data_IF_653758949265
#
_entry.id   IF_653758949265
#
_cell.length_a   1.000
_cell.length_b   1.000
_cell.length_c   1.000
_cell.angle_alpha   90.00
_cell.angle_beta   90.00
_cell.angle_gamma   90.00
#
_symmetry.space_group_name_H-M   'P 1'
#
loop_
_entity.id
_entity.type
_entity.pdbx_description
1 polymer ?
#
# COMPACT_ATOMS: atom_id res chain seq x y z
N UNK A 1 -0.08 3.65 -25.74
CA UNK A 1 -0.85 3.83 -26.60
C UNK A 1 -1.14 3.87 -26.45
N UNK A 2 -1.43 3.74 -26.51
CA UNK A 2 -1.90 3.74 -27.12
C UNK A 2 -2.85 3.37 -27.05
N UNK A 3 -2.66 3.59 -26.43
CA UNK A 3 -3.43 3.50 -26.81
C UNK A 3 -4.54 3.58 -26.76
N UNK A 4 -4.30 3.99 -27.01
CA UNK A 4 -4.63 4.07 -26.67
C UNK A 4 -5.70 3.10 -26.70
N UNK A 5 -5.91 2.85 -26.59
CA UNK A 5 -6.34 2.93 -26.71
C UNK A 5 -7.25 2.20 -26.68
N UNK A 6 -7.28 2.89 -26.41
CA UNK A 6 -8.21 2.82 -26.30
C UNK A 6 -9.21 2.09 -26.23
N UNK A 7 -9.31 2.10 -26.00
CA UNK A 7 -9.68 1.73 -25.60
C UNK A 7 -10.61 1.09 -24.79
N UNK A 8 -10.91 1.55 -24.79
CA UNK A 8 -11.08 0.68 -23.82
C UNK A 8 -12.23 0.48 -22.76
N UNK A 9 -12.09 0.92 -22.94
CA UNK A 9 -13.21 -0.18 -22.36
C UNK A 9 -13.35 -0.46 -20.98
N UNK A 10 -12.35 0.08 -20.56
CA UNK A 10 -13.09 -0.56 -18.63
C UNK A 10 -13.47 0.76 -18.34
N UNK A 11 -14.60 0.49 -17.54
CA UNK A 11 -15.31 1.98 -16.81
C UNK A 11 -14.26 2.01 -16.09
N UNK A 12 -13.37 1.49 -15.37
CA UNK A 12 -12.37 2.04 -14.52
C UNK A 12 -10.86 1.89 -15.10
N UNK A 13 -10.75 2.95 -14.09
CA UNK A 13 -9.22 3.47 -14.67
C UNK A 13 -8.24 3.05 -13.78
N UNK A 14 -7.96 2.13 -13.28
CA UNK A 14 -7.26 1.46 -12.61
C UNK A 14 -7.33 1.57 -11.01
N UNK A 15 -5.99 1.69 -9.92
CA UNK A 15 -6.41 1.80 -8.70
C UNK A 15 -5.97 3.00 -8.34
N UNK A 16 -6.65 3.95 -7.45
CA UNK A 16 -6.29 5.31 -7.30
C UNK A 16 -5.66 5.63 -6.08
N UNK A 17 -6.50 4.97 -5.30
CA UNK A 17 -6.58 4.97 -3.51
C UNK A 17 -6.23 4.04 -2.79
N UNK A 18 -5.70 3.85 -1.53
CA UNK A 18 -5.92 3.08 -0.82
C UNK A 18 -6.10 3.45 0.63
N UNK A 19 -7.22 3.33 1.28
CA UNK A 19 -7.24 4.09 2.80
C UNK A 19 -7.19 3.16 3.65
N UNK A 20 -6.41 3.81 4.41
CA UNK A 20 -6.27 2.53 5.68
C UNK A 20 -6.79 3.41 7.07
N UNK A 21 -7.49 2.60 7.76
CA UNK A 21 -8.49 3.55 8.91
C UNK A 21 -7.07 3.03 9.84
N UNK A 22 -7.15 3.76 11.02
CA UNK A 22 -6.34 3.74 12.22
C UNK A 22 -6.74 4.67 13.33
N UNK A 23 -6.24 4.02 14.28
CA UNK A 23 -6.61 5.13 15.60
C UNK A 23 -5.99 6.27 15.72
N UNK A 24 -4.52 5.79 15.68
CA UNK A 24 -3.89 6.93 15.81
C UNK A 24 -2.99 7.04 14.19
N UNK A 25 -3.66 8.63 13.93
CA UNK A 25 -3.24 8.89 12.69
C UNK A 25 -1.45 9.38 12.72
N UNK A 26 -1.56 10.03 13.79
CA UNK A 26 -0.35 10.98 13.90
C UNK A 26 0.67 9.69 13.40
N UNK A 27 0.73 8.62 14.66
CA UNK A 27 1.90 7.95 14.82
C UNK A 27 2.04 7.06 13.53
N UNK A 28 0.60 6.52 12.79
CA UNK A 28 0.68 6.06 11.32
C UNK A 28 1.58 7.21 10.15
N UNK A 29 0.70 8.17 10.56
CA UNK A 29 1.70 9.29 9.65
C UNK A 29 3.76 9.03 9.59
N UNK A 30 3.91 8.85 10.98
CA UNK A 30 5.33 8.92 11.08
C UNK A 30 5.95 7.67 10.44
N UNK A 31 5.19 6.24 10.59
CA UNK A 31 5.55 5.37 10.88
C UNK A 31 5.52 4.76 8.84
N UNK A 32 4.53 5.66 8.37
CA UNK A 32 4.40 5.29 6.81
C UNK A 32 5.45 6.45 5.97
N UNK A 33 5.95 7.64 7.07
CA UNK A 33 6.90 8.14 6.21
C UNK A 33 8.24 7.59 5.84
N UNK A 34 8.31 6.68 7.17
CA UNK A 34 9.90 5.97 6.84
C UNK A 34 9.86 4.80 6.30
N UNK A 35 8.39 4.17 5.86
CA UNK A 35 8.20 3.09 5.32
C UNK A 35 8.16 3.47 3.53
N UNK A 36 7.66 4.82 3.84
CA UNK A 36 7.57 4.87 2.00
C UNK A 36 8.86 5.77 1.25
N UNK A 37 9.54 6.27 2.75
CA UNK A 37 10.32 7.00 2.04
C UNK A 37 9.91 8.54 1.68
N UNK A 38 8.70 9.29 1.55
CA UNK A 38 8.21 10.06 1.35
C UNK A 38 7.31 10.56 2.34
N UNK A 39 7.16 12.41 2.12
CA UNK A 39 6.70 13.18 3.20
C UNK A 39 4.67 13.25 2.45
N UNK A 40 3.99 13.28 3.23
CA UNK A 40 2.55 13.55 2.93
C UNK A 40 2.17 14.93 2.01
N UNK A 41 1.29 14.76 0.71
CA UNK A 41 1.08 15.84 0.30
C UNK A 41 0.11 16.55 0.77
N UNK A 42 -0.58 15.66 1.58
CA UNK A 42 -1.72 16.24 2.19
C UNK A 42 -1.91 15.59 3.66
N UNK A 43 -1.55 16.91 4.73
CA UNK A 43 -0.90 16.17 5.87
C UNK A 43 -2.39 17.08 6.88
N UNK A 44 -3.13 16.92 7.21
CA UNK A 44 -4.08 17.06 8.56
C UNK A 44 -4.46 16.00 9.65
N UNK A 45 -3.36 15.22 10.22
CA UNK A 45 -3.91 14.30 11.13
C UNK A 45 -5.33 14.16 11.72
N UNK A 46 -5.37 15.13 12.40
CA UNK A 46 -7.10 14.49 12.58
C UNK A 46 -8.08 14.84 11.67
N UNK A 47 -7.94 14.79 10.28
CA UNK A 47 -8.81 13.88 9.27
C UNK A 47 -8.60 13.45 8.47
N UNK A 48 -7.12 13.54 7.51
CA UNK A 48 -6.86 12.73 6.80
C UNK A 48 -5.12 13.11 6.55
N UNK A 49 -4.42 12.05 6.34
CA UNK A 49 -2.98 12.12 5.72
C UNK A 49 -3.06 11.25 4.37
N UNK A 50 -2.65 12.00 3.63
CA UNK A 50 -2.27 11.42 1.69
C UNK A 50 -1.08 11.68 1.19
N UNK A 51 -0.76 10.38 1.00
CA UNK A 51 0.80 10.13 -0.02
C UNK A 51 0.85 9.64 -1.43
N UNK A 52 1.73 10.63 -2.08
CA UNK A 52 1.24 10.47 -3.52
C UNK A 52 2.68 9.30 -3.93
N UNK A 53 2.27 7.85 -4.42
CA UNK A 53 3.00 6.87 -4.08
C UNK A 53 2.99 6.70 -6.02
N UNK A 54 3.89 7.22 -6.35
CA UNK A 54 3.57 6.82 -7.69
C UNK A 54 2.54 7.31 -8.99
N UNK A 55 2.44 8.52 -8.18
CA UNK A 55 0.36 8.74 -8.67
C UNK A 55 -0.25 8.34 -8.08
N UNK A 56 -0.29 7.50 -7.26
CA UNK A 56 -1.67 6.95 -6.91
C UNK A 56 -1.57 7.36 -4.97
N UNK A 57 -2.95 7.37 -4.31
CA UNK A 57 -2.74 7.84 -3.15
C UNK A 57 -2.94 6.64 -2.34
N UNK A 58 -2.49 6.87 -1.04
CA UNK A 58 -2.39 6.26 0.20
C UNK A 58 -3.08 7.13 1.01
N UNK A 59 -3.85 7.06 1.43
CA UNK A 59 -4.62 7.56 2.77
C UNK A 59 -4.43 6.78 4.00
N UNK A 60 -4.14 7.64 5.12
CA UNK A 60 -4.41 7.65 6.26
C UNK A 60 -5.89 8.25 6.63
N UNK A 61 -6.80 7.22 7.67
CA UNK A 61 -7.87 8.37 7.77
C UNK A 61 -8.01 7.39 9.38
N UNK A 62 -8.77 8.60 10.17
CA UNK A 62 -8.96 8.09 11.67
C UNK A 62 -10.00 7.30 11.40
N UNK A 63 -9.76 6.11 12.33
CA UNK A 63 -10.98 5.15 12.68
C UNK A 63 -11.63 6.03 13.32
N UNK A 64 -13.16 6.49 13.56
CA UNK A 64 -13.84 6.43 14.18
C UNK A 64 -14.94 5.85 15.04
N UNK A 65 -14.75 4.69 14.50
CA UNK A 65 -15.97 3.67 14.66
C UNK A 65 -15.34 2.40 14.96
N UNK A 66 -16.02 1.44 15.45
CA UNK A 66 -15.60 0.39 15.98
C UNK A 66 -15.70 -0.52 14.96
N UNK A 67 -14.24 -1.20 14.10
CA UNK A 67 -13.99 -2.21 12.86
C UNK A 67 -14.06 -3.10 13.55
N UNK A 68 -14.32 -4.17 12.56
CA UNK A 68 -13.90 -5.46 13.09
C UNK A 68 -12.57 -6.07 13.52
N UNK A 69 -12.21 -6.92 13.88
CA UNK A 69 -10.41 -6.80 14.07
C UNK A 69 -10.33 -7.67 13.22
N UNK A 70 -10.87 -8.58 12.25
CA UNK A 70 -10.97 -9.28 11.36
C UNK A 70 -10.16 -7.64 10.17
N UNK A 71 -9.10 -8.24 9.89
CA UNK A 71 -8.64 -7.45 7.94
C UNK A 71 -9.33 -7.56 7.23
N UNK A 72 -9.96 -6.64 6.67
CA UNK A 72 -10.82 -6.11 5.29
C UNK A 72 -9.86 -7.19 4.50
N UNK A 73 -11.40 -7.30 3.55
CA UNK A 73 -11.58 -7.85 2.51
C UNK A 73 -10.93 -7.37 1.43
N UNK A 74 -10.22 -6.60 1.11
CA UNK A 74 -9.03 -5.69 0.19
C UNK A 74 -7.75 -5.89 0.56
N UNK A 75 -7.36 -6.71 -0.09
CA UNK A 75 -5.78 -6.69 -0.20
C UNK A 75 -4.99 -5.74 -1.94
N UNK A 76 -4.57 -4.80 -1.45
CA UNK A 76 -3.66 -3.35 -2.20
C UNK A 76 -2.29 -4.46 -2.18
N UNK A 77 -1.39 -4.31 -3.17
CA UNK A 77 -0.31 -4.46 -3.65
C UNK A 77 0.31 -2.99 -4.29
N UNK A 78 1.29 -2.64 -3.97
CA UNK A 78 2.55 -2.15 -4.20
C UNK A 78 3.39 -1.96 -4.92
N UNK A 79 3.94 -1.61 -5.78
CA UNK A 79 4.96 -1.77 -6.82
C UNK A 79 6.54 -1.56 -6.10
N UNK A 80 7.35 -2.40 -6.20
CA UNK A 80 8.55 -2.31 -5.62
C UNK A 80 9.50 -2.89 -6.82
N UNK A 81 10.57 -2.11 -6.41
CA UNK A 81 12.17 -3.14 -7.00
C UNK A 81 12.12 -4.73 -7.39
N UNK A 82 12.50 -4.79 -5.86
CA UNK A 82 12.87 -6.02 -4.99
C UNK A 82 11.97 -6.63 -3.43
N UNK A 83 10.65 -7.30 -4.11
CA UNK A 83 10.18 -7.53 -2.92
C UNK A 83 10.63 -8.19 -1.77
N UNK A 84 11.44 -9.27 -2.05
CA UNK A 84 12.51 -9.78 -0.51
C UNK A 84 13.00 -8.25 0.29
N UNK A 85 13.60 -7.67 -0.64
CA UNK A 85 14.36 -6.88 0.38
C UNK A 85 13.30 -5.40 0.78
N UNK A 86 12.04 -5.34 0.26
CA UNK A 86 11.25 -4.35 0.76
C UNK A 86 10.43 -5.44 1.82
N UNK A 87 10.28 -6.06 1.87
CA UNK A 87 9.34 -7.67 3.16
C UNK A 87 10.58 -6.74 4.39
N UNK A 88 12.27 -7.19 3.84
CA UNK A 88 13.04 -7.26 5.17
C UNK A 88 12.65 -5.81 5.55
N UNK A 89 12.98 -4.62 4.88
CA UNK A 89 12.96 -3.62 5.61
C UNK A 89 11.77 -3.22 6.50
N UNK A 90 10.75 -3.61 5.73
CA UNK A 90 8.93 -3.37 6.63
C UNK A 90 9.43 -3.59 8.05
N UNK A 91 9.28 -5.20 7.51
CA UNK A 91 9.78 -5.93 9.14
C UNK A 91 11.09 -5.37 9.88
N UNK A 92 12.05 -4.58 9.16
CA UNK A 92 12.92 -3.70 11.05
C UNK A 92 11.62 -2.50 11.01
N UNK A 93 10.92 -1.97 10.31
CA UNK A 93 9.85 -0.60 10.74
C UNK A 93 9.09 -1.31 11.64
N UNK A 94 8.95 -2.54 11.67
CA UNK A 94 7.75 -3.17 13.36
C UNK A 94 6.79 -3.79 12.44
N UNK A 95 6.57 -4.04 11.08
CA UNK A 95 5.64 -4.82 10.58
C UNK A 95 6.10 -6.23 11.20
N UNK A 96 4.76 -6.72 10.49
CA UNK A 96 4.98 -8.48 11.01
C UNK A 96 4.49 -8.78 9.92
N UNK A 97 5.12 -10.33 9.75
CA UNK A 97 5.56 -11.36 8.58
C UNK A 97 3.36 -11.20 8.27
N UNK A 98 2.82 -11.33 7.04
CA UNK A 98 1.71 -11.92 6.60
C UNK A 98 2.24 -12.83 5.67
N UNK A 99 2.46 -12.58 4.77
CA UNK A 99 2.22 -13.54 3.61
C UNK A 99 4.27 -13.52 3.14
N UNK A 100 5.33 -14.51 3.36
CA UNK A 100 6.02 -14.31 3.00
C UNK A 100 6.09 -14.29 1.31
N UNK A 101 7.47 -14.08 0.93
CA UNK A 101 7.25 -13.51 -0.68
C UNK A 101 8.08 -14.83 -1.56
N UNK A 102 6.24 -14.75 -2.69
CA UNK A 102 6.26 -16.30 -2.97
C UNK A 102 6.51 -15.37 -4.74
N UNK A 103 7.29 -16.41 -5.69
CA UNK A 103 7.02 -16.41 -6.98
C UNK A 103 5.49 -16.78 -7.11
N UNK A 104 5.01 -16.26 -8.25
CA UNK A 104 3.54 -16.52 -8.64
C UNK A 104 3.85 -16.97 -10.00
N UNK A 105 4.84 -17.13 -10.65
CA UNK A 105 5.00 -17.03 -12.12
C UNK A 105 5.25 -16.04 -12.79
N UNK A 106 6.25 -16.28 -13.95
CA UNK A 106 6.70 -15.41 -14.72
C UNK A 106 7.33 -13.88 -14.02
N UNK A 107 8.26 -14.21 -13.24
CA UNK A 107 9.29 -13.30 -12.10
C UNK A 107 8.51 -12.79 -11.48
N UNK A 108 7.37 -12.83 -11.89
CA UNK A 108 6.39 -11.75 -10.29
C UNK A 108 6.48 -12.14 -9.27
N UNK A 109 6.83 -11.52 -8.09
CA UNK A 109 7.07 -11.78 -6.57
C UNK A 109 6.25 -11.01 -5.65
N UNK A 110 5.34 -11.45 -4.74
CA UNK A 110 4.60 -10.62 -4.44
C UNK A 110 4.31 -11.37 -2.70
N UNK A 111 4.69 -10.49 -1.60
CA UNK A 111 4.53 -10.70 -0.29
C UNK A 111 3.41 -9.81 0.59
N UNK A 112 3.40 -9.74 2.00
CA UNK A 112 2.29 -8.93 2.67
C UNK A 112 3.00 -8.92 3.96
N UNK A 113 3.08 -8.09 4.69
CA UNK A 113 2.97 -7.44 5.92
C UNK A 113 1.77 -6.75 6.74
N UNK A 114 1.98 -6.97 7.83
CA UNK A 114 1.08 -6.15 8.41
C UNK A 114 0.98 -5.26 9.31
N UNK A 115 0.94 -3.77 8.68
CA UNK A 115 1.57 -3.18 9.45
C UNK A 115 1.37 -2.22 11.18
N UNK A 116 2.21 -1.66 12.07
CA UNK A 116 1.99 -1.49 13.21
C UNK A 116 0.35 -1.73 13.73
N UNK A 117 -0.31 -0.91 12.59
CA UNK A 117 -1.73 -0.40 12.88
C UNK A 117 -2.92 -1.46 12.55
N UNK A 118 -2.45 -2.82 12.28
CA UNK A 118 -3.09 -3.66 11.75
C UNK A 118 -4.08 -3.83 10.45
N UNK A 119 -3.20 -3.12 9.63
CA UNK A 119 -3.71 -2.99 8.43
C UNK A 119 -2.25 -4.20 7.30
N UNK A 120 -2.87 -4.69 6.16
CA UNK A 120 -2.62 -5.16 5.61
C UNK A 120 -1.47 -4.12 4.31
N UNK A 121 -0.13 -4.43 4.04
CA UNK A 121 0.45 -3.68 3.29
C UNK A 121 1.20 -4.64 2.05
N UNK A 122 1.04 -4.85 1.05
CA UNK A 122 1.29 -6.02 0.09
C UNK A 122 2.17 -5.34 -0.99
N UNK A 123 3.28 -6.01 -0.75
CA UNK A 123 4.29 -5.67 -2.34
C UNK A 123 4.61 -6.46 -3.30
N UNK A 124 4.75 -6.11 -4.71
CA UNK A 124 4.76 -6.83 -5.78
C UNK A 124 6.15 -6.08 -6.53
N UNK A 125 6.47 -7.19 -6.99
CA UNK A 125 7.86 -6.93 -8.10
C UNK A 125 7.20 -7.79 -9.53
N UNK A 126 7.09 -6.96 -10.25
CA UNK A 126 6.90 -7.27 -11.26
C UNK A 126 7.85 -6.73 -12.72
N UNK A 127 8.28 -7.71 -12.83
CA UNK A 127 9.21 -7.17 -14.18
C UNK A 127 8.58 -6.66 -15.70
N UNK A 128 7.48 -6.82 -15.44
CA UNK A 128 6.34 -7.14 -16.63
C UNK A 128 5.59 -5.92 -16.63
N UNK A 129 5.44 -5.50 -15.59
CA UNK A 129 4.74 -3.74 -15.19
C UNK A 129 5.60 -2.34 -15.67
N UNK A 130 4.47 -2.00 -16.65
CA UNK A 130 5.59 -0.97 -17.06
C UNK A 130 4.18 0.59 -17.06
N UNK A 131 4.89 1.62 -16.45
CA UNK A 131 3.99 2.52 -16.42
C UNK A 131 3.63 3.51 -17.78
#
# INVERSE_FOLDING_TARGET
MPSKSKKRTAHFHGLRTVVYFVRDVKKARSWYIKALGIKPYFDMPQYYVGFNVGGYELGLHPDNHKRSKTIGGVDAYWGVSDAGQSLKRLLKLGAKLYNPVEDVGGGIKLGAVKDPFGNLLGVIENPHFKK
#
